data_IF_532340737239
#
_entry.id   IF_532340737239
#
_cell.length_a   1.000
_cell.length_b   1.000
_cell.length_c   1.000
_cell.angle_alpha   90.00
_cell.angle_beta   90.00
_cell.angle_gamma   90.00
#
_symmetry.space_group_name_H-M   'P 1'
#
loop_
_entity.id
_entity.type
_entity.pdbx_description
1 polymer ?
#
# COMPACT_ATOMS: atom_id res chain seq x y z
N UNK A 1 -17.04 42.44 49.18
CA UNK A 1 -17.99 42.68 48.20
C UNK A 1 -17.94 42.97 46.97
N UNK A 2 -17.39 42.37 45.88
CA UNK A 2 -17.58 42.43 44.44
C UNK A 2 -16.55 41.67 43.56
N UNK A 3 -17.26 40.49 42.93
CA UNK A 3 -16.64 39.21 42.17
C UNK A 3 -16.65 39.49 40.99
N UNK A 4 -16.32 40.33 40.33
CA UNK A 4 -16.11 40.80 39.12
C UNK A 4 -14.50 41.22 38.15
N UNK A 5 -13.98 40.67 38.37
CA UNK A 5 -12.39 40.20 37.73
C UNK A 5 -11.59 39.18 37.26
N UNK A 6 -12.00 38.21 36.77
CA UNK A 6 -11.51 36.87 36.42
C UNK A 6 -12.21 36.35 35.16
N UNK A 7 -12.47 36.98 34.00
CA UNK A 7 -13.37 37.12 32.97
C UNK A 7 -12.10 37.45 31.93
N UNK A 8 -10.70 37.76 32.38
CA UNK A 8 -10.17 38.29 31.02
C UNK A 8 -8.98 37.28 30.70
N UNK A 9 -8.83 36.37 31.43
CA UNK A 9 -7.45 35.69 31.20
C UNK A 9 -7.80 33.80 30.97
N UNK A 10 -9.75 33.81 30.03
CA UNK A 10 -9.98 32.57 29.69
C UNK A 10 -9.85 32.29 28.17
N UNK A 11 -10.14 33.60 27.51
CA UNK A 11 -10.25 33.65 25.51
C UNK A 11 -8.97 33.53 25.31
N UNK A 12 -7.84 33.68 25.67
CA UNK A 12 -6.33 32.99 24.98
C UNK A 12 -6.17 31.95 25.12
N UNK A 13 -7.07 31.02 25.89
CA UNK A 13 -6.79 29.83 25.82
C UNK A 13 -7.66 28.73 24.70
N UNK A 14 -8.27 29.33 24.06
CA UNK A 14 -9.25 28.89 23.05
C UNK A 14 -8.70 28.43 21.50
N UNK A 15 -7.47 29.55 21.14
CA UNK A 15 -6.67 28.69 19.83
C UNK A 15 -6.02 27.77 20.04
N UNK A 16 -6.82 26.66 20.29
CA UNK A 16 -7.37 25.02 20.04
C UNK A 16 -6.68 25.36 18.56
N UNK A 17 -5.55 24.78 17.64
CA UNK A 17 -6.07 23.42 17.55
C UNK A 17 -6.80 23.22 16.07
N UNK A 18 -6.86 24.07 15.40
CA UNK A 18 -7.63 23.96 14.17
C UNK A 18 -6.99 23.91 13.01
N UNK A 19 -5.35 23.54 12.81
CA UNK A 19 -4.81 23.20 11.63
C UNK A 19 -3.80 22.34 11.84
N UNK A 20 -4.38 20.73 12.51
CA UNK A 20 -4.21 19.53 12.12
C UNK A 20 -4.47 19.24 10.49
N UNK A 21 -3.64 19.70 9.12
CA UNK A 21 -4.17 19.64 7.92
C UNK A 21 -3.62 18.17 8.43
N UNK A 22 -4.43 17.01 8.45
CA UNK A 22 -3.91 15.99 8.39
C UNK A 22 -3.62 15.92 6.92
N UNK A 23 -2.72 15.10 6.58
CA UNK A 23 -1.61 15.21 5.66
C UNK A 23 -2.60 14.12 4.21
N UNK A 24 -3.32 14.37 3.61
CA UNK A 24 -4.32 13.57 3.04
C UNK A 24 -3.00 12.71 2.38
N UNK A 25 -3.08 11.31 2.67
CA UNK A 25 -1.93 10.52 2.51
C UNK A 25 -2.45 10.53 0.80
N UNK A 26 -1.66 10.63 -0.01
CA UNK A 26 -1.07 10.59 -1.77
C UNK A 26 -1.05 9.70 -1.92
N UNK A 27 -0.89 8.50 -1.12
CA UNK A 27 -0.67 7.43 -1.51
C UNK A 27 -1.32 6.05 -0.22
N UNK A 28 -1.78 4.70 -0.84
CA UNK A 28 -1.92 3.61 0.26
C UNK A 28 -0.86 2.65 -0.12
N UNK A 29 -0.80 2.15 1.33
CA UNK A 29 0.19 1.23 0.82
C UNK A 29 -0.29 0.09 0.98
N UNK A 30 -0.42 -1.19 0.75
CA UNK A 30 -0.91 -2.40 1.09
C UNK A 30 0.01 -3.57 0.91
N UNK A 31 0.04 -4.28 1.92
CA UNK A 31 1.01 -5.39 2.15
C UNK A 31 0.19 -6.67 3.05
N UNK A 32 1.10 -7.76 2.51
CA UNK A 32 0.97 -8.96 3.22
C UNK A 32 2.24 -9.76 3.46
N UNK A 33 1.76 -10.98 3.71
CA UNK A 33 3.55 -11.77 3.94
C UNK A 33 2.40 -13.37 4.02
N UNK A 34 2.77 -13.96 3.19
CA UNK A 34 2.58 -15.66 2.83
C UNK A 34 3.74 -16.42 3.39
N UNK A 35 3.74 -17.46 2.88
CA UNK A 35 4.59 -18.49 3.39
C UNK A 35 5.99 -18.66 2.47
N UNK A 36 6.41 -18.24 1.71
CA UNK A 36 7.43 -17.61 0.91
C UNK A 36 7.81 -16.54 0.28
N UNK A 37 6.64 -15.44 0.35
CA UNK A 37 6.26 -14.16 -0.60
C UNK A 37 6.01 -12.50 0.99
N UNK A 38 6.67 -12.00 0.41
CA UNK A 38 6.33 -10.72 1.07
C UNK A 38 5.51 -10.07 -0.22
N UNK A 39 4.59 -9.67 -0.04
CA UNK A 39 3.77 -8.62 -1.47
C UNK A 39 3.71 -7.41 -0.92
N UNK A 40 3.98 -6.24 -2.00
CA UNK A 40 3.11 -5.06 -1.29
C UNK A 40 2.76 -4.38 -2.86
N UNK A 41 1.69 -3.84 -2.89
CA UNK A 41 0.95 -3.04 -3.80
C UNK A 41 0.63 -1.59 -3.13
N UNK A 42 1.85 -0.52 -3.93
CA UNK A 42 1.54 1.32 -3.83
C UNK A 42 0.41 1.72 -4.46
N UNK A 43 -0.54 2.25 -3.93
CA UNK A 43 -1.72 3.48 -5.05
C UNK A 43 -1.02 4.67 -4.56
N UNK A 44 -0.67 5.23 -5.71
CA UNK A 44 -0.83 6.89 -5.46
C UNK A 44 -1.24 7.64 -6.43
N UNK A 45 -1.89 8.59 -5.58
CA UNK A 45 -2.78 9.38 -6.72
C UNK A 45 -2.48 10.64 -7.18
N UNK A 46 -2.15 11.07 -8.72
CA UNK A 46 -2.32 12.06 -8.88
C UNK A 46 -3.27 13.21 -9.58
N UNK A 47 -3.69 13.81 -8.77
CA UNK A 47 -4.78 14.66 -9.49
C UNK A 47 -6.26 14.10 -9.56
N UNK A 48 -6.20 13.28 -11.12
CA UNK A 48 -6.96 12.75 -11.28
C UNK A 48 -6.84 11.17 -12.21
N UNK A 49 -5.49 11.15 -11.79
CA UNK A 49 -5.28 8.94 -11.79
C UNK A 49 -4.56 8.35 -10.48
N UNK A 50 -4.73 7.61 -10.35
CA UNK A 50 -3.69 6.65 -9.64
C UNK A 50 -2.88 5.63 -10.70
N UNK A 51 -1.57 5.93 -10.21
CA UNK A 51 -0.37 4.81 -10.30
C UNK A 51 -0.43 3.96 -9.52
N UNK A 52 0.04 2.72 -9.71
CA UNK A 52 0.46 1.38 -9.18
C UNK A 52 1.42 1.19 -9.66
N UNK A 53 2.46 0.52 -8.67
CA UNK A 53 3.54 -0.03 -8.52
C UNK A 53 3.40 -1.57 -7.33
N UNK A 54 3.56 -2.24 -8.04
CA UNK A 54 3.80 -3.92 -6.98
C UNK A 54 5.53 -4.16 -6.68
N UNK A 55 5.56 -5.05 -5.63
CA UNK A 55 6.57 -5.27 -5.09
C UNK A 55 6.42 -6.85 -4.70
N UNK A 56 7.30 -7.72 -4.68
CA UNK A 56 7.76 -9.03 -4.18
C UNK A 56 9.15 -9.31 -3.67
N UNK A 57 9.55 -9.55 -2.57
CA UNK A 57 9.79 -10.45 -1.86
C UNK A 57 10.18 -11.54 -1.41
N UNK A 58 10.82 -12.49 -1.83
CA UNK A 58 10.73 -14.14 -1.46
C UNK A 58 11.68 -14.21 -0.46
N UNK A 59 11.07 -15.07 0.90
CA UNK A 59 11.52 -14.98 1.83
C UNK A 59 12.10 -16.81 2.04
N UNK A 60 11.68 -17.51 0.85
CA UNK A 60 12.31 -19.06 1.01
C UNK A 60 13.76 -19.10 1.21
N UNK A 61 14.22 -20.11 1.15
CA UNK A 61 15.73 -20.65 1.19
C UNK A 61 15.97 -20.94 -0.23
N UNK A 62 15.17 -21.35 -1.22
CA UNK A 62 15.76 -22.01 -2.33
C UNK A 62 15.51 -20.74 -3.42
N UNK A 63 16.29 -20.09 -3.85
CA UNK A 63 16.26 -18.90 -5.18
C UNK A 63 16.65 -20.10 -6.20
N UNK A 64 16.41 -21.49 -6.85
CA UNK A 64 16.80 -22.26 -7.77
C UNK A 64 15.64 -22.01 -8.63
N UNK A 65 14.52 -21.07 -8.42
CA UNK A 65 13.66 -20.54 -9.69
C UNK A 65 14.00 -19.17 -9.81
N UNK A 66 13.90 -19.11 -11.36
CA UNK A 66 14.81 -17.83 -12.09
C UNK A 66 13.23 -16.99 -12.10
N UNK A 67 12.25 -17.54 -12.47
CA UNK A 67 10.88 -16.98 -13.12
C UNK A 67 9.91 -17.23 -12.25
N UNK A 68 9.13 -16.27 -12.00
CA UNK A 68 7.95 -16.54 -11.44
C UNK A 68 6.75 -16.04 -12.20
N UNK A 69 5.72 -16.36 -12.25
CA UNK A 69 4.62 -15.06 -12.42
C UNK A 69 3.52 -14.73 -11.53
N UNK A 70 2.81 -13.83 -11.51
CA UNK A 70 2.05 -12.72 -10.70
C UNK A 70 0.60 -12.50 -10.97
N UNK A 71 -0.14 -12.28 -10.38
CA UNK A 71 -1.24 -11.71 -10.79
C UNK A 71 -2.03 -10.72 -9.18
N UNK A 72 -2.34 -9.57 -9.17
CA UNK A 72 -3.17 -8.85 -8.21
C UNK A 72 -4.47 -8.53 -8.58
N UNK A 73 -5.31 -9.28 -7.82
CA UNK A 73 -6.89 -9.00 -8.03
C UNK A 73 -7.36 -8.47 -7.11
N UNK A 74 -8.40 -7.26 -7.53
CA UNK A 74 -9.09 -6.08 -6.92
C UNK A 74 -10.58 -6.03 -7.33
N UNK A 75 -11.38 -5.70 -6.58
CA UNK A 75 -12.81 -5.77 -7.13
C UNK A 75 -12.71 -4.60 -8.33
N UNK A 76 -11.78 -3.60 -8.10
CA UNK A 76 -11.74 -2.69 -9.20
C UNK A 76 -10.49 -2.35 -10.14
N UNK A 77 -9.68 -3.17 -10.00
CA UNK A 77 -8.79 -3.25 -11.20
C UNK A 77 -7.87 -4.64 -11.54
N UNK A 78 -6.72 -5.01 -12.26
CA UNK A 78 -6.08 -5.93 -12.26
C UNK A 78 -4.58 -6.18 -12.70
N UNK A 79 -3.56 -6.32 -11.79
CA UNK A 79 -2.63 -6.73 -12.95
C UNK A 79 -2.11 -7.90 -12.97
N UNK A 80 -1.26 -7.93 -14.10
CA UNK A 80 -0.66 -9.51 -14.04
C UNK A 80 0.94 -9.33 -14.52
N UNK A 81 1.67 -10.14 -14.50
CA UNK A 81 3.34 -10.26 -14.64
C UNK A 81 3.29 -12.10 -15.28
N UNK A 82 3.83 -11.78 -16.27
CA UNK A 82 4.64 -13.45 -16.83
C UNK A 82 5.84 -13.05 -16.79
N UNK A 83 6.61 -14.49 -16.42
CA UNK A 83 8.28 -14.64 -16.62
C UNK A 83 8.85 -13.72 -15.69
N UNK A 84 8.88 -12.99 -14.61
CA UNK A 84 8.87 -12.01 -13.94
C UNK A 84 10.26 -12.71 -12.89
N UNK A 85 11.57 -11.88 -12.79
CA UNK A 85 13.00 -12.50 -12.70
C UNK A 85 12.89 -11.63 -11.20
N UNK A 86 13.40 -12.04 -10.43
CA UNK A 86 14.02 -11.85 -8.90
C UNK A 86 15.92 -10.87 -9.03
N UNK A 87 15.39 -10.11 -8.69
CA UNK A 87 16.89 -9.55 -8.95
C UNK A 87 18.29 -10.82 -7.56
N UNK A 88 19.10 -10.12 -7.52
CA UNK A 88 19.86 -11.24 -6.86
C UNK A 88 19.55 -11.30 -5.34
N UNK A 89 18.91 -10.51 -4.86
CA UNK A 89 18.69 -10.49 -3.28
C UNK A 89 17.16 -11.00 -2.87
N UNK A 90 16.59 -11.85 -3.82
CA UNK A 90 15.33 -11.95 -3.92
C UNK A 90 13.96 -11.23 -3.86
N UNK A 91 14.32 -10.03 -4.78
CA UNK A 91 13.35 -8.47 -5.14
C UNK A 91 12.96 -8.57 -6.62
N UNK A 92 11.68 -8.08 -6.55
CA UNK A 92 11.26 -7.61 -7.66
C UNK A 92 9.92 -6.67 -7.35
N UNK A 93 10.42 -5.11 -8.54
CA UNK A 93 9.69 -4.45 -7.96
C UNK A 93 9.09 -3.69 -9.37
N UNK A 94 7.50 -3.47 -10.18
CA UNK A 94 7.51 -2.89 -11.26
C UNK A 94 6.59 -2.10 -10.69
N UNK A 95 6.32 -0.90 -11.54
CA UNK A 95 5.28 0.34 -11.61
C UNK A 95 5.09 0.67 -12.57
N UNK A 96 4.29 1.81 -12.96
CA UNK A 96 3.49 2.27 -14.09
C UNK A 96 2.56 2.26 -14.55
N UNK A 97 1.57 1.55 -13.57
CA UNK A 97 0.35 0.96 -14.17
C UNK A 97 -0.75 2.57 -13.84
N UNK A 98 -0.99 2.64 -14.58
CA UNK A 98 -1.98 3.87 -14.66
C UNK A 98 -3.46 3.53 -14.65
N UNK A 99 -4.44 4.09 -14.05
CA UNK A 99 -6.02 4.24 -14.29
C UNK A 99 -6.14 5.77 -14.08
N UNK A 100 -7.37 6.21 -14.84
CA UNK A 100 -8.19 7.28 -14.70
C UNK A 100 -9.32 6.91 -13.17
N UNK A 101 -9.19 5.81 -12.46
CA UNK A 101 -9.66 5.46 -11.74
C UNK A 101 -9.66 5.19 -10.48
N UNK A 102 -9.99 6.47 -9.30
CA UNK A 102 -9.24 6.11 -8.05
C UNK A 102 -9.87 5.14 -7.15
N UNK A 103 -9.17 4.50 -6.69
CA UNK A 103 -10.12 3.53 -5.65
C UNK A 103 -8.86 3.12 -4.40
N UNK A 104 -9.41 2.82 -3.48
CA UNK A 104 -8.76 2.28 -2.36
C UNK A 104 -9.61 1.18 -1.72
N UNK A 105 -9.21 0.01 -2.31
CA UNK A 105 -9.98 -1.52 -2.03
C UNK A 105 -9.82 -1.59 -0.44
N UNK A 106 -10.77 -2.12 0.58
CA UNK A 106 -10.26 -2.77 1.68
C UNK A 106 -8.96 -3.94 1.59
N UNK A 107 -9.32 -4.41 1.13
CA UNK A 107 -8.51 -5.79 0.33
C UNK A 107 -7.83 -6.04 -0.98
N UNK A 108 -6.34 -6.59 -1.10
CA UNK A 108 -6.07 -7.17 -2.40
C UNK A 108 -5.48 -8.03 -2.93
N UNK A 109 -6.23 -9.31 -3.36
CA UNK A 109 -5.45 -10.62 -3.52
C UNK A 109 -4.34 -10.74 -4.65
N UNK A 110 -3.23 -11.32 -4.03
CA UNK A 110 -1.87 -11.53 -5.40
C UNK A 110 -2.08 -12.73 -5.09
N UNK A 111 -1.63 -13.48 -5.94
CA UNK A 111 -1.34 -14.81 -6.51
C UNK A 111 -0.15 -15.05 -7.27
N UNK A 112 0.98 -15.76 -6.48
CA UNK A 112 2.21 -15.91 -6.95
C UNK A 112 2.26 -17.40 -7.48
N UNK A 113 2.72 -17.64 -8.77
CA UNK A 113 3.59 -18.94 -8.98
C UNK A 113 5.42 -19.13 -9.64
N UNK A 114 5.15 -20.30 -9.00
CA UNK A 114 6.80 -19.91 -8.64
C UNK A 114 7.08 -21.71 -9.06
N UNK A 115 7.65 -22.00 -9.96
CA UNK A 115 8.32 -23.36 -9.90
C UNK A 115 6.82 -24.57 -10.29
N UNK A 116 6.36 -25.50 -9.60
CA UNK A 116 5.25 -25.86 -9.35
C UNK A 116 4.44 -25.25 -8.27
N UNK A 117 4.78 -24.53 -7.92
CA UNK A 117 4.00 -24.28 -6.78
C UNK A 117 2.96 -22.72 -6.77
N UNK A 118 1.83 -22.53 -6.15
CA UNK A 118 1.50 -21.43 -5.94
C UNK A 118 1.30 -20.95 -4.54
N UNK A 119 1.36 -19.37 -4.42
CA UNK A 119 0.61 -19.19 -3.33
C UNK A 119 0.19 -17.99 -3.37
N UNK A 120 -0.94 -18.03 -2.26
CA UNK A 120 -1.89 -16.43 -2.28
C UNK A 120 -1.79 -15.60 -0.78
N UNK A 121 -1.82 -14.36 -1.29
CA UNK A 121 -1.45 -13.28 0.12
C UNK A 121 -2.17 -12.75 -0.07
N UNK A 122 -3.29 -12.41 0.74
CA UNK A 122 -4.20 -11.31 1.02
C UNK A 122 -3.94 -10.18 1.38
N UNK A 123 -3.52 -8.72 1.04
CA UNK A 123 -2.90 -7.68 1.33
C UNK A 123 -3.73 -6.53 2.24
N UNK A 124 -3.36 -6.13 3.11
CA UNK A 124 -4.02 -5.15 3.81
C UNK A 124 -3.64 -3.68 3.64
N UNK A 125 -4.16 -2.59 3.49
CA UNK A 125 -4.05 -1.51 4.06
C UNK A 125 -3.10 -1.51 4.72
N UNK A 126 -1.65 -0.81 4.69
CA UNK A 126 -0.81 -0.26 6.52
C UNK A 126 -1.40 0.59 6.83
N UNK A 127 -1.40 0.87 8.14
CA UNK A 127 -2.65 1.48 9.10
C UNK A 127 -1.15 2.96 9.56
#
# INVERSE_FOLDING_TARGET
MKKWVLIGLYVVLFTLLGACEGVVEKYQNYTGEGEYWTAEVLLEDEKDRQERSVSFYYQGNNLQFKHFNYKVDSPMFMIAGENKRLNGRGFFSEGGFRSNTISHPNQLIVTIQFGDEEEEIILKPEK
#
